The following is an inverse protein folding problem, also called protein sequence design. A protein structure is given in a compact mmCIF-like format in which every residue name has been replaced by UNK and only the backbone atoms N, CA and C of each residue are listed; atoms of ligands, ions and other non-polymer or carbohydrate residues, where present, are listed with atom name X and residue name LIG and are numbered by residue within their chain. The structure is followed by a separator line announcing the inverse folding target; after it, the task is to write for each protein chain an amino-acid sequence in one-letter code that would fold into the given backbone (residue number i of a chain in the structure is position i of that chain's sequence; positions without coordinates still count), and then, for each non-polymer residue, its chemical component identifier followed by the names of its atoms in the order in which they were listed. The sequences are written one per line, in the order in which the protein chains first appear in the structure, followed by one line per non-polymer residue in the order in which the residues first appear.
data_IF_144019516858
#
_entry.id   IF_144019516858
#
_cell.length_a   1.000
_cell.length_b   1.000
_cell.length_c   1.000
_cell.angle_alpha   90.00
_cell.angle_beta   90.00
_cell.angle_gamma   90.00
#
_symmetry.space_group_name_H-M   'P 1'
#
loop_
_entity.id
_entity.type
_entity.pdbx_description
1 polymer ?
#
# COMPACT_ATOMS: atom_id res chain seq x y z
N UNK A 1 -47.19 -25.85 19.15
CA UNK A 1 -46.59 -24.99 18.01
C UNK A 1 -45.05 -24.99 17.97
N UNK A 2 -44.82 -26.00 17.13
CA UNK A 2 -43.32 -26.22 17.09
C UNK A 2 -42.49 -25.07 16.18
N UNK A 3 -41.11 -24.93 16.83
CA UNK A 3 -40.29 -23.92 15.99
C UNK A 3 -39.23 -24.23 15.74
N UNK A 4 -38.56 -24.13 14.42
CA UNK A 4 -37.54 -25.08 13.60
C UNK A 4 -36.31 -23.41 14.14
N UNK A 5 -35.31 -24.37 14.62
CA UNK A 5 -33.77 -22.89 14.54
C UNK A 5 -32.35 -23.87 13.51
N UNK A 6 -32.50 -23.43 12.68
CA UNK A 6 -31.51 -23.52 11.72
C UNK A 6 -30.18 -23.00 12.11
N UNK A 7 -29.12 -24.02 12.30
CA UNK A 7 -27.70 -23.21 12.58
C UNK A 7 -26.93 -23.68 11.41
N UNK A 8 -25.84 -22.90 11.22
CA UNK A 8 -24.98 -23.08 10.06
C UNK A 8 -23.33 -22.95 10.99
N UNK A 9 -22.28 -24.07 11.11
CA UNK A 9 -20.83 -24.04 11.09
C UNK A 9 -20.38 -24.23 9.65
N UNK A 10 -19.47 -23.27 9.72
CA UNK A 10 -18.40 -23.17 9.06
C UNK A 10 -16.90 -23.79 9.27
N UNK A 11 -16.76 -25.03 8.63
CA UNK A 11 -14.85 -25.35 8.94
C UNK A 11 -14.16 -25.38 7.60
N UNK A 12 -13.16 -24.61 7.66
CA UNK A 12 -11.96 -24.25 5.90
C UNK A 12 -11.74 -23.02 6.12
N UNK A 13 -10.66 -23.18 5.01
CA UNK A 13 -10.02 -22.27 4.27
C UNK A 13 -10.58 -21.10 4.02
N UNK A 14 -10.47 -19.65 4.70
CA UNK A 14 -10.86 -18.44 4.86
C UNK A 14 -10.70 -17.68 3.10
N UNK A 15 -10.83 -18.57 2.14
CA UNK A 15 -10.95 -17.96 0.94
C UNK A 15 -11.73 -17.52 0.62
N UNK A 16 -11.66 -15.75 -0.01
CA UNK A 16 -12.12 -14.76 -0.18
C UNK A 16 -13.46 -15.00 -1.30
N UNK A 17 -13.24 -15.98 -2.40
CA UNK A 17 -14.11 -16.37 -3.18
C UNK A 17 -15.58 -17.19 -2.53
N UNK A 18 -15.19 -18.29 -1.80
CA UNK A 18 -15.85 -18.92 -0.79
C UNK A 18 -16.40 -18.45 0.62
N UNK A 19 -16.15 -17.28 0.89
CA UNK A 19 -16.77 -16.46 2.14
C UNK A 19 -17.91 -15.85 1.17
N UNK A 20 -17.51 -14.90 0.27
CA UNK A 20 -18.61 -14.56 -0.54
C UNK A 20 -19.93 -14.76 -1.04
N UNK A 21 -19.58 -16.17 -1.72
CA UNK A 21 -20.10 -16.86 -2.01
C UNK A 21 -21.48 -17.78 -1.11
N UNK A 22 -20.77 -17.84 0.54
CA UNK A 22 -21.98 -18.09 1.90
C UNK A 22 -22.40 -17.20 2.11
N UNK A 23 -22.31 -16.26 2.03
CA UNK A 23 -22.62 -14.85 2.37
C UNK A 23 -24.04 -14.80 1.85
N UNK A 24 -23.31 -14.60 -0.15
CA UNK A 24 -24.46 -14.50 -0.72
C UNK A 24 -25.65 -15.59 -0.54
N UNK A 25 -25.27 -17.04 -0.50
CA UNK A 25 -26.39 -18.12 -0.76
C UNK A 25 -27.14 -17.96 0.29
N UNK A 26 -26.40 -18.27 1.92
CA UNK A 26 -27.27 -18.35 3.21
C UNK A 26 -27.67 -16.74 3.92
N UNK A 27 -27.36 -15.41 3.18
CA UNK A 27 -27.95 -14.28 3.47
C UNK A 27 -27.44 -14.11 4.89
N UNK A 28 -26.23 -14.71 5.12
CA UNK A 28 -25.67 -14.25 6.33
C UNK A 28 -24.86 -12.95 6.02
N UNK A 29 -26.11 -11.32 6.62
CA UNK A 29 -24.96 -10.32 6.99
C UNK A 29 -23.16 -9.84 7.37
N UNK A 30 -22.79 -9.66 6.74
CA UNK A 30 -21.68 -8.91 6.69
C UNK A 30 -20.28 -10.53 7.30
N UNK A 31 -20.80 -11.49 6.58
CA UNK A 31 -19.75 -12.79 6.55
C UNK A 31 -18.46 -12.74 6.37
N UNK A 32 -18.24 -11.54 4.90
CA UNK A 32 -16.79 -11.45 4.50
C UNK A 32 -15.93 -11.04 5.91
N UNK A 33 -16.90 -10.43 6.97
CA UNK A 33 -15.71 -9.90 7.65
C UNK A 33 -15.30 -10.97 8.84
N UNK A 34 -15.51 -12.44 8.42
CA UNK A 34 -14.84 -13.63 8.98
C UNK A 34 -13.05 -13.47 8.50
N UNK A 35 -13.08 -12.50 7.49
CA UNK A 35 -11.41 -11.76 7.03
C UNK A 35 -11.46 -10.60 7.47
N UNK A 36 -9.97 -10.51 7.99
CA UNK A 36 -9.63 -9.36 9.26
C UNK A 36 -9.17 -8.61 7.97
N UNK A 37 -10.16 -7.79 7.16
CA UNK A 37 -9.78 -6.70 6.36
C UNK A 37 -9.05 -5.44 6.89
N UNK A 38 -8.70 -5.29 7.88
CA UNK A 38 -8.03 -4.01 8.29
C UNK A 38 -9.01 -2.74 8.53
N UNK A 39 -8.36 -1.79 8.89
CA UNK A 39 -9.41 -0.60 9.69
C UNK A 39 -9.75 0.06 7.50
N UNK A 40 -8.77 -0.11 6.57
CA UNK A 40 -9.11 0.36 5.59
C UNK A 40 -9.77 -0.82 4.03
N UNK A 41 -10.70 -1.56 4.82
CA UNK A 41 -11.66 -2.26 4.67
C UNK A 41 -12.06 -1.89 3.17
N UNK A 42 -12.51 -0.34 2.67
CA UNK A 42 -12.90 0.09 1.60
C UNK A 42 -12.09 -0.36 0.16
N UNK A 43 -10.35 0.32 0.69
CA UNK A 43 -9.33 -0.04 -0.07
C UNK A 43 -9.13 -1.83 -0.42
N UNK A 44 -8.74 -2.00 0.69
CA UNK A 44 -8.44 -3.36 0.83
C UNK A 44 -9.30 -4.47 0.15
N UNK A 45 -10.47 -4.48 0.21
CA UNK A 45 -11.61 -5.64 -0.14
C UNK A 45 -11.47 -5.40 -1.79
N UNK A 46 -11.82 -4.04 -2.48
CA UNK A 46 -11.77 -3.85 -3.81
C UNK A 46 -10.26 -4.13 -4.12
N UNK A 47 -9.14 -3.72 -3.91
CA UNK A 47 -7.76 -4.39 -4.53
C UNK A 47 -7.18 -5.47 -4.49
N UNK A 48 -8.11 -6.34 -3.06
CA UNK A 48 -7.77 -8.00 -3.13
C UNK A 48 -8.66 -8.51 -4.65
N UNK A 49 -9.84 -8.01 -4.98
CA UNK A 49 -10.40 -7.78 -5.61
C UNK A 49 -10.17 -8.06 -7.27
N UNK A 50 -9.30 -6.90 -7.60
CA UNK A 50 -8.71 -6.45 -9.21
C UNK A 50 -7.34 -7.22 -8.80
N UNK A 51 -7.03 -7.29 -7.69
CA UNK A 51 -5.47 -8.31 -7.15
C UNK A 51 -6.29 -9.91 -8.11
N UNK A 52 -6.50 -10.46 -7.74
CA UNK A 52 -7.53 -12.05 -7.85
C UNK A 52 -7.64 -11.89 -9.48
N UNK A 53 -8.61 -10.80 -9.68
CA UNK A 53 -9.26 -11.09 -11.44
C UNK A 53 -7.85 -10.76 -12.24
N UNK A 54 -6.80 -9.65 -12.19
CA UNK A 54 -5.56 -10.07 -12.88
C UNK A 54 -5.29 -11.53 -12.70
N UNK A 55 -4.73 -12.08 -11.63
CA UNK A 55 -4.19 -13.65 -11.04
C UNK A 55 -5.35 -14.43 -12.36
N UNK A 56 -6.32 -14.49 -12.20
CA UNK A 56 -7.33 -15.45 -12.77
C UNK A 56 -7.30 -15.01 -14.51
N UNK A 57 -6.81 -14.13 -14.86
CA UNK A 57 -6.53 -13.89 -16.41
C UNK A 57 -4.93 -14.05 -16.59
N UNK A 58 -3.69 -13.96 -15.35
CA UNK A 58 -2.44 -14.34 -16.16
C UNK A 58 -2.31 -15.63 -15.62
N UNK A 59 -2.73 -16.27 -14.25
CA UNK A 59 -2.46 -17.50 -13.95
C UNK A 59 -0.93 -17.31 -12.84
N UNK A 60 -0.60 -15.74 -12.23
CA UNK A 60 0.20 -15.89 -11.57
C UNK A 60 0.29 -14.40 -10.41
N UNK A 61 0.61 -15.00 -9.40
CA UNK A 61 0.09 -13.63 -8.17
C UNK A 61 0.97 -12.59 -8.40
N UNK A 62 2.64 -13.24 -8.79
CA UNK A 62 3.67 -12.19 -8.37
C UNK A 62 3.59 -10.99 -9.89
N UNK A 63 2.63 -11.73 -11.10
CA UNK A 63 2.27 -11.05 -12.28
C UNK A 63 0.95 -9.75 -11.50
N UNK A 64 0.06 -10.51 -11.25
CA UNK A 64 -0.82 -9.65 -10.62
C UNK A 64 -0.52 -8.66 -9.43
N UNK A 65 0.27 -8.57 -8.72
CA UNK A 65 0.75 -7.32 -7.69
C UNK A 65 1.57 -6.49 -8.63
N UNK A 66 2.73 -7.00 -9.82
CA UNK A 66 3.64 -6.18 -10.59
C UNK A 66 2.11 -5.10 -11.31
N UNK A 67 1.28 -5.64 -11.41
CA UNK A 67 0.52 -5.14 -12.42
C UNK A 67 -0.64 -4.06 -11.66
N UNK A 68 -1.00 -4.70 -10.53
CA UNK A 68 -1.66 -3.53 -9.70
C UNK A 68 -0.77 -2.51 -8.65
N UNK A 69 0.67 -2.74 -9.11
CA UNK A 69 1.52 -1.75 -8.37
C UNK A 69 1.36 -0.55 -9.40
N UNK A 70 1.74 -0.67 -11.09
CA UNK A 70 1.88 0.21 -12.05
C UNK A 70 0.26 0.93 -11.93
N UNK A 71 -0.66 -0.11 -11.74
CA UNK A 71 -1.83 0.82 -11.90
C UNK A 71 -1.95 1.92 -10.93
N UNK A 72 -1.72 1.35 -9.71
CA UNK A 72 -1.77 2.29 -8.36
C UNK A 72 -0.70 3.62 -8.69
N UNK A 73 0.31 3.54 -9.11
CA UNK A 73 1.75 4.24 -9.60
C UNK A 73 0.78 5.14 -10.67
N UNK A 74 0.21 4.73 -11.98
CA UNK A 74 0.17 5.34 -13.06
C UNK A 74 -1.66 6.23 -12.46
N UNK A 75 -2.23 5.75 -11.39
CA UNK A 75 -3.32 6.81 -10.69
C UNK A 75 -2.91 8.02 -10.14
N UNK A 76 -1.82 7.35 -8.80
CA UNK A 76 -1.27 8.48 -8.64
C UNK A 76 0.14 9.67 -9.09
N UNK A 77 -0.08 8.99 -10.28
CA UNK A 77 1.27 10.21 -11.21
C UNK A 77 0.87 11.41 -11.10
N UNK A 78 -0.52 11.78 -11.35
CA UNK A 78 -1.46 12.97 -11.55
C UNK A 78 -0.37 14.15 -10.14
N UNK A 79 -0.69 13.29 -9.28
CA UNK A 79 -0.26 13.98 -8.12
C UNK A 79 0.76 14.14 -7.58
N UNK A 80 1.91 13.11 -7.74
CA UNK A 80 3.44 12.79 -7.78
C UNK A 80 3.67 14.16 -8.33
N UNK A 81 3.00 14.24 -9.94
CA UNK A 81 4.04 15.41 -10.88
C UNK A 81 3.62 16.29 -9.99
N UNK A 82 2.16 16.99 -9.58
CA UNK A 82 2.29 18.19 -8.67
C UNK A 82 3.12 18.28 -7.66
N UNK A 83 3.38 17.56 -6.66
CA UNK A 83 4.24 17.26 -5.77
C UNK A 83 5.66 17.89 -6.17
N UNK A 84 6.14 16.92 -7.09
CA UNK A 84 7.45 17.25 -7.70
C UNK A 84 7.29 18.70 -8.47
N UNK A 85 6.72 19.41 -9.20
CA UNK A 85 6.94 20.90 -9.07
C UNK A 85 6.87 21.60 -8.22
N UNK A 86 6.15 21.40 -7.20
CA UNK A 86 6.03 22.24 -5.61
C UNK A 86 7.64 22.05 -5.07
N UNK A 87 7.95 20.65 -5.36
CA UNK A 87 9.63 20.23 -4.37
C UNK A 87 10.13 21.42 -5.56
N UNK A 88 10.36 21.82 -6.82
CA UNK A 88 11.21 22.06 -7.77
C UNK A 88 10.91 23.82 -7.30
N UNK A 89 10.05 24.15 -7.21
CA UNK A 89 9.79 25.54 -6.81
C UNK A 89 10.49 26.06 -5.59
N UNK A 90 10.45 24.91 -4.34
CA UNK A 90 10.66 25.10 -2.66
C UNK A 90 12.46 25.33 -2.73
N UNK A 91 13.10 24.32 -4.08
CA UNK A 91 14.66 24.13 -4.24
C UNK A 91 15.05 25.76 -4.56
N UNK A 92 14.33 26.28 -5.45
CA UNK A 92 14.55 27.76 -6.08
C UNK A 92 14.18 28.89 -4.92
N UNK A 93 13.28 28.63 -3.85
CA UNK A 93 13.22 29.09 -2.74
C UNK A 93 14.30 29.40 -1.90
N UNK A 94 14.84 28.02 -2.10
CA UNK A 94 15.77 27.77 -1.04
C UNK A 94 17.24 28.68 -0.32
N UNK A 95 18.20 29.55 -1.43
CA UNK A 95 18.82 30.63 -1.08
C UNK A 95 18.08 31.93 -0.41
N UNK A 96 17.00 32.01 -0.77
CA UNK A 96 16.32 33.20 0.29
C UNK A 96 15.84 32.88 1.83
N UNK A 97 15.39 31.55 1.30
CA UNK A 97 15.06 31.00 3.06
C UNK A 97 16.29 31.09 4.04
N UNK A 98 17.51 30.49 3.19
CA UNK A 98 18.47 31.02 3.99
C UNK A 98 18.84 32.19 4.59
N UNK A 99 18.83 33.32 3.55
CA UNK A 99 19.05 34.93 3.76
C UNK A 99 18.23 35.06 5.43
N UNK A 100 16.71 34.83 4.60
CA UNK A 100 16.00 34.81 6.02
C UNK A 100 16.21 34.42 7.04
N UNK A 101 16.80 32.99 7.37
CA UNK A 101 16.80 32.25 8.44
C UNK A 101 18.44 33.13 9.54
N UNK A 102 19.13 33.65 8.48
CA UNK A 102 20.64 33.82 9.18
C UNK A 102 20.13 35.69 9.16
N UNK A 103 19.25 36.45 8.67
CA UNK A 103 19.10 37.50 9.12
C UNK A 103 18.11 37.83 10.61
N UNK A 104 17.20 36.68 10.28
CA UNK A 104 16.03 36.63 11.95
C UNK A 104 16.38 35.24 12.80
N UNK A 105 18.05 35.02 13.28
CA UNK A 105 18.59 34.14 13.61
C UNK A 105 18.39 34.00 15.52
N UNK A 106 17.86 35.62 15.86
CA UNK A 106 17.12 35.71 16.88
C UNK A 106 15.93 36.00 17.42
N UNK A 107 15.35 36.04 16.13
CA UNK A 107 13.94 36.40 16.40
C UNK A 107 13.08 35.08 15.68
N UNK A 108 12.86 34.15 16.24
CA UNK A 108 11.92 32.87 15.50
C UNK A 108 10.49 33.69 15.24
N UNK A 109 10.29 34.37 16.19
CA UNK A 109 8.22 34.78 15.46
C UNK A 109 8.69 35.15 13.91
N UNK A 110 9.24 36.30 13.95
CA UNK A 110 9.29 37.15 12.71
C UNK A 110 10.50 36.43 11.65
N UNK A 111 11.42 35.33 12.06
CA UNK A 111 11.56 34.37 10.87
C UNK A 111 10.31 33.51 10.34
N UNK A 112 9.60 32.96 11.09
CA UNK A 112 8.33 32.18 10.64
C UNK A 112 7.65 33.17 9.59
N UNK A 113 7.50 34.52 10.31
CA UNK A 113 6.45 35.14 9.44
C UNK A 113 6.99 35.56 8.23
N UNK A 114 8.36 35.66 7.61
CA UNK A 114 8.62 36.25 6.46
C UNK A 114 8.94 35.11 5.88
N UNK A 115 9.65 33.99 6.52
CA UNK A 115 9.37 32.81 5.37
C UNK A 115 7.86 32.14 4.99
N UNK A 116 6.55 32.49 6.09
CA UNK A 116 5.12 32.58 5.52
C UNK A 116 4.50 33.50 4.39
N UNK A 117 5.47 34.48 4.27
CA UNK A 117 4.91 35.82 3.32
C UNK A 117 6.05 34.99 2.52
N UNK A 118 7.12 35.01 2.14
CA UNK A 118 8.18 34.38 0.75
C UNK A 118 7.26 33.07 0.50
N UNK A 119 6.63 32.14 1.15
CA UNK A 119 6.16 31.31 1.07
C UNK A 119 4.73 31.56 -0.45
N UNK A 120 3.96 32.49 0.48
CA UNK A 120 2.42 33.12 -0.31
C UNK A 120 3.00 34.12 -1.21
N UNK A 121 4.25 34.98 -1.82
CA UNK A 121 4.74 35.51 -2.59
C UNK A 121 5.01 34.74 -3.48
N UNK A 122 5.65 33.96 -3.18
CA UNK A 122 6.30 32.19 -4.55
C UNK A 122 5.07 31.66 -4.58
N UNK A 123 3.87 31.13 -4.14
CA UNK A 123 3.03 30.40 -4.29
C UNK A 123 3.75 29.07 -3.90
N UNK A 124 4.17 28.78 -3.05
CA UNK A 124 5.07 27.91 -2.54
C UNK A 124 3.76 26.93 -2.21
N UNK A 125 3.51 25.83 -1.45
CA UNK A 125 2.98 25.19 -0.26
C UNK A 125 3.93 24.50 0.13
N UNK A 126 4.16 24.16 1.69
CA UNK A 126 5.37 23.63 1.50
C UNK A 126 4.12 22.20 2.08
N UNK A 127 3.52 21.97 2.15
CA UNK A 127 2.92 20.78 2.73
C UNK A 127 2.37 19.46 1.35
N UNK A 128 2.67 20.39 -0.05
CA UNK A 128 2.60 19.81 -1.21
C UNK A 128 3.08 18.83 -1.65
N UNK A 129 4.92 18.89 -1.01
CA UNK A 129 5.75 17.85 -1.30
C UNK A 129 5.43 16.82 -0.27
N UNK A 130 5.08 16.45 1.02
CA UNK A 130 4.37 15.68 1.88
C UNK A 130 2.99 14.97 1.35
N UNK A 131 2.56 15.34 0.40
CA UNK A 131 0.91 14.73 0.28
C UNK A 131 0.93 13.84 -0.60
N UNK A 132 1.67 13.16 -1.49
CA UNK A 132 1.78 11.50 -2.15
C UNK A 132 1.98 10.89 -0.88
N UNK A 133 2.94 11.30 -0.02
CA UNK A 133 3.07 10.12 1.19
C UNK A 133 2.01 9.98 2.15
N UNK A 134 1.46 11.36 2.14
CA UNK A 134 0.36 10.83 3.03
C UNK A 134 -0.88 10.27 2.27
N UNK A 135 -1.26 10.54 1.18
CA UNK A 135 -2.14 9.54 0.63
C UNK A 135 -1.48 8.36 0.16
N UNK A 136 -0.19 7.74 0.14
CA UNK A 136 0.55 6.47 -0.47
C UNK A 136 0.31 5.61 1.17
N UNK A 137 -0.01 6.25 2.29
CA UNK A 137 -0.10 5.33 3.29
C UNK A 137 -0.89 4.31 3.66
N UNK A 138 -2.18 5.05 3.30
CA UNK A 138 -3.81 3.98 3.56
C UNK A 138 -3.24 3.25 2.39
N UNK A 139 -2.54 3.11 0.91
CA UNK A 139 -2.71 2.08 -0.11
C UNK A 139 -1.99 1.36 0.47
N UNK A 140 -0.26 1.63 1.11
CA UNK A 140 0.40 0.67 1.18
C UNK A 140 -0.43 -0.47 2.83
N UNK A 141 -0.88 0.16 3.71
CA UNK A 141 -1.44 -0.38 5.05
C UNK A 141 -2.38 -1.89 3.96
N UNK A 142 -3.58 -1.33 2.64
CA UNK A 142 -3.96 -2.17 2.49
C UNK A 142 -3.44 -2.94 1.34
N UNK A 143 -2.40 -2.47 0.66
CA UNK A 143 -1.32 -3.56 0.27
C UNK A 143 -1.17 -4.66 0.94
N UNK A 144 -0.40 -4.34 2.03
CA UNK A 144 0.32 -4.94 3.16
C UNK A 144 -0.86 -5.66 3.69
N UNK A 145 -1.98 -5.06 3.92
CA UNK A 145 -2.73 -6.10 4.63
C UNK A 145 -3.48 -7.19 3.49
N UNK A 146 -3.35 -6.70 2.24
CA UNK A 146 -4.21 -8.27 1.17
C UNK A 146 -3.14 -9.36 1.39
N UNK A 147 -1.58 -8.91 0.77
CA UNK A 147 -0.90 -9.48 0.34
C UNK A 147 -0.70 -10.56 2.42
N UNK A 148 -1.02 -10.34 2.97
CA UNK A 148 -0.58 -10.99 4.35
C UNK A 148 -2.03 -11.91 4.58
N UNK A 149 -3.26 -11.57 4.82
CA UNK A 149 -4.42 -12.06 4.78
C UNK A 149 -4.79 -13.14 3.52
N UNK A 150 -4.42 -12.75 2.38
CA UNK A 150 -4.46 -13.73 1.27
C UNK A 150 -4.07 -15.17 1.68
N UNK A 151 -4.83 -16.11 1.35
CA UNK A 151 -4.52 -16.92 1.56
C UNK A 151 -3.99 -18.35 0.19
N UNK A 152 -4.44 -17.65 -0.76
CA UNK A 152 -4.50 -17.78 -2.30
C UNK A 152 -3.56 -17.41 -3.02
N UNK A 153 -2.13 -17.08 -1.94
CA UNK A 153 -0.30 -16.63 -2.44
C UNK A 153 0.13 -17.61 -1.46
N UNK A 154 -0.33 -18.44 -1.09
CA UNK A 154 0.60 -19.29 0.31
C UNK A 154 0.87 -20.44 -1.29
N UNK A 155 2.50 -20.91 -1.01
CA UNK A 155 3.06 -21.74 -2.12
C UNK A 155 2.85 -21.26 -3.96
N UNK A 156 1.89 -19.97 -3.63
CA UNK A 156 2.16 -20.00 -5.51
C UNK A 156 3.56 -19.01 -5.95
N UNK A 157 3.73 -19.59 -7.51
CA UNK A 157 5.14 -19.66 -7.91
C UNK A 157 4.87 -18.11 -8.61
N UNK A 158 5.99 -17.14 -8.46
CA UNK A 158 6.50 -16.46 -9.40
C UNK A 158 7.15 -17.04 -10.79
N UNK A 159 8.48 -16.46 -10.85
CA UNK A 159 9.50 -16.48 -12.43
C UNK A 159 11.12 -16.92 -11.75
N UNK A 160 11.56 -17.91 -12.33
CA UNK A 160 13.24 -18.15 -12.07
C UNK A 160 13.12 -18.76 -10.48
N UNK A 161 14.07 -18.74 -9.95
CA UNK A 161 13.83 -19.41 -8.51
C UNK A 161 12.73 -18.76 -7.63
N UNK A 162 12.23 -18.06 -7.76
CA UNK A 162 11.01 -17.43 -6.82
C UNK A 162 10.14 -18.78 -7.05
N UNK A 163 10.11 -19.66 -6.41
CA UNK A 163 8.95 -20.96 -6.38
C UNK A 163 8.15 -20.77 -5.07
N UNK A 164 7.83 -20.17 -4.09
CA UNK A 164 6.82 -19.76 -3.36
C UNK A 164 7.01 -17.98 -2.75
N UNK A 165 5.81 -17.53 -3.01
CA UNK A 165 5.64 -15.87 -2.69
C UNK A 165 5.71 -15.81 -0.84
N UNK A 166 5.60 -16.74 -0.64
CA UNK A 166 5.09 -16.50 0.78
C UNK A 166 6.13 -17.28 1.76
N UNK A 167 7.43 -17.95 0.99
CA UNK A 167 8.33 -18.28 1.66
C UNK A 167 9.56 -17.37 1.31
N UNK A 168 10.21 -17.15 2.54
CA UNK A 168 11.72 -16.44 2.85
C UNK A 168 12.76 -16.94 0.86
N UNK A 169 13.06 -15.69 0.43
CA UNK A 169 13.95 -15.95 -0.38
C UNK A 169 15.24 -16.47 0.12
N UNK A 170 15.55 -17.68 -0.70
CA UNK A 170 16.66 -18.23 -0.42
C UNK A 170 17.85 -17.76 -0.97
N UNK A 171 17.88 -16.51 -1.75
CA UNK A 171 19.15 -15.90 -2.64
C UNK A 171 19.36 -14.84 -1.46
N UNK A 172 20.18 -14.16 -1.41
CA UNK A 172 20.28 -12.51 -0.83
C UNK A 172 22.24 -12.55 -0.97
N UNK A 173 21.87 -10.96 -0.88
CA UNK A 173 23.34 -10.32 -0.78
C UNK A 173 24.73 -11.27 -0.20
N UNK A 174 24.17 -11.33 0.93
CA UNK A 174 24.91 -12.24 1.87
C UNK A 174 25.35 -13.61 1.76
N UNK A 175 24.73 -14.19 0.69
CA UNK A 175 24.88 -15.63 0.45
C UNK A 175 25.38 -15.56 -0.92
N UNK A 176 25.76 -14.57 -1.50
CA UNK A 176 25.83 -14.16 -2.87
C UNK A 176 24.88 -14.84 -4.07
N UNK A 177 23.77 -14.85 -3.74
CA UNK A 177 22.42 -15.00 -4.32
C UNK A 177 22.44 -16.26 -4.32
N UNK A 178 23.15 -17.19 -3.56
CA UNK A 178 22.78 -18.57 -3.34
C UNK A 178 24.17 -19.72 -3.58
N UNK A 179 25.20 -18.61 -4.01
CA UNK A 179 26.24 -19.32 -3.91
C UNK A 179 27.17 -19.92 -3.22
N UNK A 180 26.57 -19.52 -2.04
CA UNK A 180 27.35 -20.22 -0.64
C UNK A 180 26.11 -20.81 0.04
N UNK A 181 26.43 -21.69 0.35
CA UNK A 181 25.76 -23.03 0.66
C UNK A 181 25.39 -22.92 2.79
N UNK A 182 24.98 -21.52 3.00
CA UNK A 182 24.42 -20.84 4.35
C UNK A 182 23.29 -20.34 3.98
N UNK A 183 22.14 -21.16 5.25
CA UNK A 183 21.46 -20.16 5.48
C UNK A 183 21.03 -18.67 5.80
N UNK A 184 20.80 -17.89 5.62
CA UNK A 184 20.72 -16.32 5.55
C UNK A 184 20.12 -16.39 7.28
N UNK A 185 20.27 -15.79 7.78
CA UNK A 185 19.22 -15.27 9.44
C UNK A 185 18.26 -14.69 8.64
N UNK A 186 17.17 -15.32 9.48
CA UNK A 186 15.36 -13.93 9.11
C UNK A 186 15.87 -12.62 10.07
#
# INVERSE_FOLDING_TARGET
ASASVTSHLFAGAKEVGTIDAYEAKLNILRFDKMIDWGWFYFITKPLFKLMDMIFKYFGNFGVAILIVTVLIKAAFFPLANKSYRSMAKMKEAQPELLAIKERFAEDRVRQQQEMMELYKKKQINPAAGCLPVLVQIPVFFALYKVIFITIEMRQAPFFGWIKDLSAPDPTSIFNLFGLLPYAVPN
#
